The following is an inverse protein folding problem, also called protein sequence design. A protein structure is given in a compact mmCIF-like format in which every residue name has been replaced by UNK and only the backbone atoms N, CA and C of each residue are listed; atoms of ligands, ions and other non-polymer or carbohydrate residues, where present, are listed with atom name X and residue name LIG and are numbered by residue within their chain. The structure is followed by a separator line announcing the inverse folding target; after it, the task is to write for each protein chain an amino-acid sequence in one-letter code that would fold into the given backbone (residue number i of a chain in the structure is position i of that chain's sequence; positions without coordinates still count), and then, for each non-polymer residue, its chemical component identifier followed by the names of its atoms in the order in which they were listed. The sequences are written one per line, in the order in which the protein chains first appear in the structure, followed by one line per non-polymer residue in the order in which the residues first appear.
data_IF_149052285411
#
_entry.id   IF_149052285411
#
_cell.length_a   1.000
_cell.length_b   1.000
_cell.length_c   1.000
_cell.angle_alpha   90.00
_cell.angle_beta   90.00
_cell.angle_gamma   90.00
#
_symmetry.space_group_name_H-M   'P 1'
#
loop_
_entity.id
_entity.type
_entity.pdbx_description
1 polymer ?
#
# COMPACT_ATOMS: atom_id res chain seq x y z
N UNK A 1 -10.74 5.64 -16.60
CA UNK A 1 -10.17 5.73 -15.73
C UNK A 1 -9.34 6.73 -15.06
N UNK A 2 -8.38 7.19 -16.73
CA UNK A 2 -7.03 8.12 -16.64
C UNK A 2 -7.44 9.73 -15.75
N UNK A 3 -8.54 10.32 -16.58
CA UNK A 3 -9.21 11.21 -15.85
C UNK A 3 -10.23 11.29 -14.90
N UNK A 4 -10.47 10.07 -14.43
CA UNK A 4 -11.55 10.46 -13.19
C UNK A 4 -10.62 10.58 -11.77
N UNK A 5 -9.36 9.50 -12.04
CA UNK A 5 -8.05 9.48 -11.22
C UNK A 5 -7.32 10.86 -11.08
N UNK A 6 -7.57 12.01 -12.16
CA UNK A 6 -6.87 12.76 -12.25
C UNK A 6 -7.52 14.18 -11.38
N UNK A 7 -8.79 13.80 -12.09
CA UNK A 7 -10.41 14.50 -10.96
C UNK A 7 -9.73 14.44 -9.63
N UNK A 8 -10.05 13.27 -9.00
CA UNK A 8 -9.96 12.99 -7.61
C UNK A 8 -8.83 13.25 -7.09
N UNK A 9 -7.52 13.11 -8.16
CA UNK A 9 -6.37 13.43 -6.86
C UNK A 9 -5.72 14.72 -6.88
N UNK A 10 -6.95 15.33 -8.28
CA UNK A 10 -6.61 17.06 -7.89
C UNK A 10 -7.69 18.04 -6.93
N UNK A 11 -8.77 17.30 -7.33
CA UNK A 11 -9.38 17.46 -5.52
C UNK A 11 -9.16 17.66 -4.24
N UNK A 12 -8.99 16.27 -3.86
CA UNK A 12 -8.20 15.68 -2.72
C UNK A 12 -6.85 16.92 -2.41
N UNK A 13 -5.97 17.08 -3.41
CA UNK A 13 -4.64 17.82 -3.28
C UNK A 13 -4.69 19.18 -2.49
N UNK A 14 -6.35 19.94 -3.70
CA UNK A 14 -6.53 20.97 -3.36
C UNK A 14 -7.16 21.17 -2.39
N UNK A 15 -8.24 20.42 -1.59
CA UNK A 15 -8.77 20.67 -0.45
C UNK A 15 -7.83 20.49 1.10
N UNK A 16 -6.64 19.65 0.62
CA UNK A 16 -5.26 19.30 1.49
C UNK A 16 -4.82 20.92 1.12
N UNK A 17 -4.10 21.32 0.27
CA UNK A 17 -3.46 22.47 -0.02
C UNK A 17 -4.17 24.04 0.60
N UNK A 18 -6.38 24.07 0.34
CA UNK A 18 -6.68 25.13 1.00
C UNK A 18 -6.32 24.75 2.68
N UNK A 19 -6.40 23.86 3.21
CA UNK A 19 -6.52 23.84 4.99
C UNK A 19 -5.22 23.52 5.56
N UNK A 20 -3.65 23.47 5.27
CA UNK A 20 -2.63 23.23 5.41
C UNK A 20 -1.93 24.10 4.74
N UNK A 21 -2.02 24.84 4.08
CA UNK A 21 -0.94 25.74 2.87
C UNK A 21 0.31 25.26 1.93
N UNK A 22 0.82 25.60 1.72
CA UNK A 22 2.14 24.99 0.82
C UNK A 22 3.74 24.70 1.71
N UNK A 23 3.97 25.49 2.92
CA UNK A 23 4.96 26.19 3.39
C UNK A 23 5.23 24.44 4.75
N UNK A 24 4.50 23.57 4.55
CA UNK A 24 4.29 22.10 5.42
C UNK A 24 5.07 21.62 4.65
N UNK A 25 5.17 21.28 3.41
CA UNK A 25 5.69 20.17 2.46
C UNK A 25 6.77 20.06 2.50
N UNK A 26 8.02 21.07 2.82
CA UNK A 26 9.87 21.34 3.17
C UNK A 26 9.77 20.96 4.36
N UNK A 27 9.93 19.67 5.59
CA UNK A 27 9.84 19.34 6.63
C UNK A 27 10.49 18.28 6.38
N UNK A 28 12.07 18.12 7.19
CA UNK A 28 12.67 17.14 7.46
C UNK A 28 12.15 16.24 7.30
N UNK A 29 10.82 16.23 8.75
CA UNK A 29 10.57 14.49 8.70
C UNK A 29 9.26 13.97 7.34
N UNK A 30 8.92 14.94 7.02
CA UNK A 30 8.40 14.55 5.33
C UNK A 30 9.28 13.81 4.27
N UNK A 31 10.55 14.83 4.56
CA UNK A 31 11.94 14.07 3.63
C UNK A 31 11.94 12.81 4.16
N UNK A 32 12.67 13.00 5.27
CA UNK A 32 13.12 11.52 5.42
C UNK A 32 11.91 10.58 5.82
N UNK A 33 10.52 10.70 5.69
CA UNK A 33 9.50 9.64 5.52
C UNK A 33 9.57 9.24 4.19
N UNK A 34 9.71 10.15 3.27
CA UNK A 34 9.84 9.79 1.86
C UNK A 34 10.79 9.11 1.54
N UNK A 35 11.91 9.05 2.36
CA UNK A 35 13.38 8.25 1.98
C UNK A 35 13.20 6.87 2.58
N UNK A 36 12.77 6.58 3.42
CA UNK A 36 12.36 5.51 4.47
C UNK A 36 11.16 5.22 3.50
N UNK A 37 9.79 5.56 3.00
CA UNK A 37 9.23 4.79 1.77
C UNK A 37 9.74 4.12 1.04
N UNK A 38 10.61 4.92 0.28
CA UNK A 38 11.16 4.17 -1.05
C UNK A 38 12.15 3.10 -0.46
N UNK A 39 12.96 3.38 0.21
CA UNK A 39 13.59 2.09 1.02
C UNK A 39 13.38 1.04 1.23
N UNK A 40 11.83 0.79 2.37
CA UNK A 40 11.13 -0.14 2.20
C UNK A 40 10.41 -0.87 1.14
N UNK A 41 9.62 0.33 0.15
CA UNK A 41 8.88 -0.28 -0.82
C UNK A 41 9.77 -0.92 -1.95
N UNK A 42 11.04 -0.26 -1.99
CA UNK A 42 12.26 -0.98 -3.09
C UNK A 42 12.47 -2.73 -2.25
N UNK A 43 12.95 -2.55 -1.15
CA UNK A 43 13.41 -3.91 -0.41
C UNK A 43 12.68 -4.64 -0.25
N UNK A 44 10.92 -4.68 -0.39
CA UNK A 44 10.37 -5.67 -0.15
C UNK A 44 10.12 -6.38 -1.69
N UNK A 45 9.88 -5.57 -2.77
CA UNK A 45 9.91 -5.64 -3.84
C UNK A 45 11.21 -6.32 -4.68
N UNK A 46 12.28 -6.37 -4.15
CA UNK A 46 14.20 -6.65 -3.97
C UNK A 46 13.80 -7.99 -3.58
N UNK A 47 13.09 -8.13 -2.01
CA UNK A 47 13.18 -9.62 -1.63
C UNK A 47 12.19 -10.34 -2.29
N UNK A 48 10.73 -10.05 -2.54
CA UNK A 48 9.92 -10.73 -3.45
C UNK A 48 10.58 -11.27 -4.94
N UNK A 49 11.69 -10.47 -5.32
CA UNK A 49 12.25 -10.74 -6.97
C UNK A 49 13.01 -11.93 -6.16
N UNK A 50 14.35 -11.74 -5.55
CA UNK A 50 14.82 -12.75 -5.77
C UNK A 50 14.92 -14.10 -4.54
N UNK A 51 13.13 -13.94 -4.40
CA UNK A 51 12.45 -15.67 -3.87
C UNK A 51 12.05 -16.10 -5.40
N UNK A 52 12.18 -15.69 -6.50
CA UNK A 52 11.85 -16.56 -7.91
C UNK A 52 12.70 -17.53 -8.08
N UNK A 53 11.93 -18.67 -8.67
CA UNK A 53 12.59 -20.06 -9.10
C UNK A 53 11.88 -19.88 -10.65
N UNK A 54 12.35 -20.61 -10.97
CA UNK A 54 14.26 -20.45 -11.77
C UNK A 54 14.13 -18.62 -11.45
N UNK A 55 15.39 -18.33 -11.48
CA UNK A 55 15.87 -16.71 -11.17
C UNK A 55 15.56 -16.36 -12.59
N UNK A 56 15.19 -14.96 -12.99
CA UNK A 56 14.71 -14.49 -14.31
C UNK A 56 16.40 -14.04 -14.53
N UNK A 57 16.37 -13.99 -16.30
CA UNK A 57 18.16 -13.63 -16.72
C UNK A 57 17.54 -11.70 -16.68
N UNK A 58 19.03 -11.66 -16.80
CA UNK A 58 18.52 -10.03 -16.33
C UNK A 58 18.40 -9.74 -18.01
N UNK A 59 17.01 -8.93 -17.66
CA UNK A 59 17.16 -8.06 -18.95
C UNK A 59 17.65 -6.64 -18.70
N UNK A 60 18.47 -5.83 -19.49
CA UNK A 60 18.37 -4.33 -19.48
C UNK A 60 17.13 -3.59 -19.78
N UNK A 61 16.63 -3.49 -18.47
CA UNK A 61 15.37 -3.08 -18.48
C UNK A 61 15.85 -1.46 -17.99
N UNK A 62 15.63 -0.80 -19.43
CA UNK A 62 15.36 0.53 -19.17
C UNK A 62 14.16 1.20 -17.92
N UNK A 63 14.75 2.07 -17.21
CA UNK A 63 13.32 2.13 -16.40
C UNK A 63 12.49 3.59 -16.99
N UNK A 64 11.45 3.29 -16.60
CA UNK A 64 10.43 3.81 -17.62
C UNK A 64 10.16 5.57 -17.28
N UNK A 65 9.63 5.46 -17.85
CA UNK A 65 10.42 7.19 -17.78
C UNK A 65 8.83 7.84 -16.92
N UNK A 66 8.04 7.26 -16.56
CA UNK A 66 6.50 7.73 -15.76
C UNK A 66 7.13 8.09 -14.14
N UNK A 67 7.67 8.81 -14.21
CA UNK A 67 8.18 8.92 -13.01
C UNK A 67 7.05 9.33 -11.65
N UNK A 68 5.96 10.31 -12.68
CA UNK A 68 5.49 10.33 -11.91
C UNK A 68 4.20 9.12 -10.83
N UNK A 69 4.39 8.21 -11.26
CA UNK A 69 4.12 7.06 -10.56
C UNK A 69 5.34 6.56 -9.11
N UNK A 70 6.56 7.21 -9.34
CA UNK A 70 7.29 7.12 -8.09
C UNK A 70 7.12 8.44 -7.05
N UNK A 71 6.35 9.47 -7.14
CA UNK A 71 5.89 10.23 -6.10
C UNK A 71 4.51 9.57 -5.48
N UNK A 72 3.66 9.64 -6.33
CA UNK A 72 2.20 8.82 -6.27
C UNK A 72 2.24 7.67 -5.43
N UNK A 73 2.46 6.51 -6.20
CA UNK A 73 2.53 5.15 -5.72
C UNK A 73 3.93 4.05 -5.81
N UNK A 74 4.99 4.91 -5.09
CA UNK A 74 6.34 4.41 -5.24
C UNK A 74 6.08 2.64 -5.06
N UNK A 75 4.85 2.14 -4.20
CA UNK A 75 5.13 0.28 -4.03
C UNK A 75 4.23 0.19 -5.80
N UNK A 76 3.57 0.92 -6.97
CA UNK A 76 2.84 0.33 -7.51
C UNK A 76 3.88 0.17 -8.54
N UNK A 77 5.00 1.10 -8.36
CA UNK A 77 5.76 2.22 -9.49
C UNK A 77 6.95 0.74 -8.91
N UNK A 78 7.49 0.56 -8.36
CA UNK A 78 8.49 -0.80 -8.03
C UNK A 78 7.84 -1.90 -8.51
N UNK A 79 6.59 -2.49 -8.31
CA UNK A 79 5.88 -3.55 -8.53
C UNK A 79 5.78 -3.59 -10.08
N UNK A 80 5.92 -2.94 -10.72
CA UNK A 80 5.96 -2.67 -12.48
C UNK A 80 7.04 -2.64 -12.77
N UNK A 81 8.28 -1.93 -12.18
CA UNK A 81 9.38 -2.23 -12.62
C UNK A 81 10.17 -3.65 -12.31
N UNK A 82 9.92 -4.09 -11.32
CA UNK A 82 10.16 -5.69 -11.09
C UNK A 82 9.69 -6.68 -12.10
N UNK A 83 8.25 -6.19 -12.08
CA UNK A 83 7.75 -7.22 -13.22
C UNK A 83 8.22 -7.14 -14.35
N UNK A 84 8.36 -6.51 -15.11
CA UNK A 84 9.62 -5.69 -16.19
C UNK A 84 10.48 -6.66 -16.33
N UNK A 85 11.46 -6.79 -15.27
CA UNK A 85 12.42 -7.63 -15.18
C UNK A 85 12.14 -8.89 -15.16
N UNK A 86 11.30 -9.66 -15.07
CA UNK A 86 10.94 -11.20 -15.25
C UNK A 86 10.92 -11.80 -16.36
N UNK A 87 11.76 -11.41 -17.21
CA UNK A 87 11.91 -12.07 -18.47
C UNK A 87 12.35 -13.66 -18.84
N UNK A 88 12.92 -14.15 -20.17
CA UNK A 88 13.35 -15.26 -20.18
C UNK A 88 13.38 -15.61 -21.68
N UNK A 89 14.32 -15.90 -22.22
CA UNK A 89 14.70 -15.66 -23.73
C UNK A 89 13.98 -16.53 -24.84
N UNK A 90 13.85 -17.70 -24.11
CA UNK A 90 12.98 -18.73 -25.04
C UNK A 90 11.41 -18.92 -25.38
N UNK A 91 10.89 -18.60 -26.44
CA UNK A 91 9.70 -17.82 -26.94
C UNK A 91 8.31 -18.55 -26.52
N UNK A 92 8.42 -20.07 -26.44
CA UNK A 92 7.01 -20.82 -26.58
C UNK A 92 7.04 -21.73 -25.04
N UNK A 93 7.63 -22.10 -24.66
CA UNK A 93 7.69 -22.81 -23.09
C UNK A 93 7.63 -21.48 -22.25
N UNK A 94 8.41 -20.40 -22.23
CA UNK A 94 8.49 -19.24 -21.12
C UNK A 94 7.47 -18.05 -20.89
N UNK A 95 6.65 -18.23 -21.77
CA UNK A 95 5.58 -17.61 -21.34
C UNK A 95 4.47 -18.28 -20.32
N UNK A 96 4.16 -19.61 -20.37
CA UNK A 96 3.93 -20.05 -19.07
C UNK A 96 4.89 -19.79 -17.98
N UNK A 97 6.49 -20.01 -18.36
CA UNK A 97 6.85 -20.00 -16.86
C UNK A 97 7.06 -18.54 -16.73
N UNK A 98 6.84 -17.29 -17.36
CA UNK A 98 6.78 -15.94 -17.00
C UNK A 98 5.98 -15.86 -16.06
N UNK A 99 4.71 -16.39 -16.76
CA UNK A 99 3.09 -15.85 -16.17
C UNK A 99 3.48 -17.02 -14.57
N UNK A 100 4.03 -17.80 -14.51
CA UNK A 100 4.19 -18.48 -13.19
C UNK A 100 4.93 -17.60 -12.20
N UNK A 101 6.41 -17.36 -12.76
CA UNK A 101 7.00 -16.02 -11.94
C UNK A 101 6.71 -15.08 -11.69
N UNK A 102 5.65 -14.53 -12.87
CA UNK A 102 4.76 -13.23 -12.16
C UNK A 102 3.76 -13.25 -11.26
N UNK A 103 3.26 -14.76 -10.96
CA UNK A 103 2.47 -14.92 -9.97
C UNK A 103 3.05 -15.58 -8.60
N UNK A 104 4.26 -15.49 -8.95
CA UNK A 104 4.91 -16.34 -7.68
C UNK A 104 5.74 -14.56 -7.09
N UNK A 105 6.26 -14.07 -7.80
CA UNK A 105 6.20 -12.74 -7.54
C UNK A 105 5.28 -11.91 -6.68
N UNK A 106 4.04 -12.21 -7.29
CA UNK A 106 3.17 -11.36 -6.66
C UNK A 106 2.55 -12.15 -5.25
N UNK A 107 2.81 -13.05 -5.55
CA UNK A 107 1.86 -14.15 -4.10
C UNK A 107 3.61 -13.64 -2.69
N UNK A 108 4.04 -13.64 -3.02
CA UNK A 108 5.53 -13.27 -2.58
C UNK A 108 5.68 -11.67 -1.91
N UNK A 109 5.47 -11.02 -2.59
CA UNK A 109 5.35 -9.01 -2.63
C UNK A 109 4.06 -8.91 -1.56
N UNK A 110 3.24 -9.56 -1.85
CA UNK A 110 2.12 -9.25 -1.08
C UNK A 110 2.00 -9.96 0.39
N UNK A 111 2.77 -10.89 0.33
CA UNK A 111 3.03 -11.63 1.53
C UNK A 111 4.18 -10.82 2.31
N UNK A 112 5.06 -10.47 2.16
CA UNK A 112 6.48 -9.56 2.38
C UNK A 112 5.90 -8.24 2.87
N UNK A 113 4.63 -7.65 1.79
CA UNK A 113 3.88 -6.55 2.35
C UNK A 113 2.96 -6.62 3.38
N UNK A 114 2.36 -7.61 3.84
CA UNK A 114 1.81 -7.82 5.30
C UNK A 114 2.84 -8.47 6.26
N UNK A 115 3.87 -8.84 6.38
CA UNK A 115 5.14 -9.16 7.28
C UNK A 115 5.55 -7.94 7.36
N UNK A 116 5.63 -6.93 6.49
CA UNK A 116 5.99 -5.37 6.69
C UNK A 116 5.33 -4.55 7.59
N UNK A 117 4.51 -4.43 7.54
CA UNK A 117 3.34 -4.10 8.05
C UNK A 117 2.89 -4.66 9.00
N UNK A 118 2.99 -5.33 9.54
CA UNK A 118 2.85 -6.48 11.13
C UNK A 118 4.10 -5.64 11.77
N UNK A 119 5.33 -5.73 10.76
CA UNK A 119 6.51 -5.30 12.06
C UNK A 119 6.92 -4.06 11.89
N UNK A 120 6.08 -3.02 11.09
CA UNK A 120 5.98 -1.57 11.63
C UNK A 120 5.12 -1.22 12.50
N UNK A 121 4.11 -2.03 12.06
CA UNK A 121 2.98 -1.64 13.29
C UNK A 121 3.52 -2.13 15.14
N UNK A 122 4.19 -3.16 15.20
CA UNK A 122 4.91 -3.93 16.29
C UNK A 122 5.89 -2.69 16.77
N UNK A 123 6.88 -2.55 15.59
CA UNK A 123 7.67 -1.03 16.14
C UNK A 123 7.16 -0.06 16.63
N UNK A 124 5.93 0.54 16.30
CA UNK A 124 5.45 1.74 16.66
C UNK A 124 4.70 1.47 18.22
N UNK A 125 4.47 0.45 18.46
CA UNK A 125 3.31 -0.35 19.79
C UNK A 125 5.00 -0.07 20.73
N UNK A 126 6.00 -0.52 20.35
CA UNK A 126 7.50 -1.03 21.47
C UNK A 126 7.38 0.57 21.77
N UNK A 127 7.46 1.82 20.57
CA UNK A 127 8.36 3.06 20.60
C UNK A 127 7.05 3.82 21.65
N UNK A 128 5.80 3.56 21.89
CA UNK A 128 4.58 3.65 22.59
C UNK A 128 4.85 3.41 23.68
N UNK A 129 5.03 1.99 23.98
CA UNK A 129 5.01 1.67 25.54
C UNK A 129 6.37 2.34 25.99
N UNK A 130 7.50 2.62 25.35
CA UNK A 130 8.74 3.31 25.63
C UNK A 130 8.85 4.84 25.67
N UNK A 131 7.53 5.34 25.75
CA UNK A 131 7.40 6.53 25.75
C UNK A 131 7.68 8.03 26.55
N UNK A 132 7.72 7.29 28.04
CA UNK A 132 8.13 8.05 29.76
C UNK A 132 9.91 7.78 29.74
N UNK A 133 10.38 6.59 28.77
CA UNK A 133 11.76 6.22 28.58
C UNK A 133 12.47 7.66 27.67
N UNK A 134 11.80 7.91 26.56
CA UNK A 134 12.59 8.85 25.89
C UNK A 134 12.41 10.36 25.84
N UNK A 135 13.59 11.27 25.78
CA UNK A 135 13.52 12.73 25.71
C UNK A 135 12.10 13.32 24.83
N UNK A 136 11.40 13.95 25.65
CA UNK A 136 9.93 15.18 25.00
C UNK A 136 10.38 14.96 23.14
N UNK A 137 11.68 15.97 23.00
CA UNK A 137 11.99 16.15 21.51
C UNK A 137 12.42 15.44 20.86
N UNK A 138 13.08 14.66 21.10
CA UNK A 138 13.18 12.95 20.49
C UNK A 138 12.02 12.22 19.89
N UNK A 139 11.19 12.29 21.18
CA UNK A 139 9.67 11.00 21.42
C UNK A 139 9.34 11.95 20.04
N UNK A 140 8.92 13.60 20.37
CA UNK A 140 8.04 14.11 19.28
C UNK A 140 8.69 14.25 17.86
N UNK A 141 10.30 14.29 17.36
CA UNK A 141 10.84 14.11 16.35
C UNK A 141 10.45 12.34 15.25
N UNK A 142 10.41 11.36 16.13
CA UNK A 142 9.91 9.88 16.30
C UNK A 142 8.30 9.96 15.26
N UNK A 143 7.82 10.30 16.51
CA UNK A 143 6.20 10.10 15.87
C UNK A 143 5.78 11.24 15.21
N UNK A 144 6.98 12.01 14.59
CA UNK A 144 5.98 13.07 13.26
C UNK A 144 6.53 12.08 12.00
N UNK A 145 8.06 11.31 11.84
CA UNK A 145 8.07 10.99 10.79
C UNK A 145 7.70 9.87 10.56
N UNK A 146 6.88 9.19 12.16
CA UNK A 146 6.62 7.84 11.92
C UNK A 146 5.22 8.10 11.29
N UNK A 147 4.53 8.83 12.07
CA UNK A 147 3.26 9.43 11.22
C UNK A 147 3.43 9.85 9.24
N UNK A 148 4.16 10.76 8.97
CA UNK A 148 4.44 10.95 7.65
C UNK A 148 4.58 9.50 7.37
N UNK A 149 5.57 8.86 7.35
CA UNK A 149 5.91 6.96 6.77
C UNK A 149 4.78 6.60 6.70
N UNK A 150 4.19 6.40 7.61
CA UNK A 150 2.85 5.12 7.53
C UNK A 150 1.99 5.95 6.93
N UNK A 151 1.75 7.46 6.76
CA UNK A 151 0.74 8.01 6.00
C UNK A 151 1.08 8.12 4.47
N UNK A 152 2.31 8.06 3.89
CA UNK A 152 2.64 7.97 2.36
C UNK A 152 2.51 6.58 2.08
N UNK A 153 3.31 6.01 3.03
CA UNK A 153 3.15 3.91 2.56
C UNK A 153 1.82 3.62 2.42
N UNK A 154 0.65 4.00 3.61
CA UNK A 154 -0.38 3.42 3.46
C UNK A 154 -0.85 3.87 1.93
N UNK A 155 -1.00 5.50 1.53
CA UNK A 155 -1.71 5.92 1.14
C UNK A 155 -1.24 5.16 -0.56
N UNK A 156 0.37 4.59 -0.47
CA UNK A 156 0.99 4.70 -1.87
C UNK A 156 0.32 2.95 -2.20
N UNK A 157 0.21 2.07 -0.73
CA UNK A 157 -0.30 0.93 -0.56
C UNK A 157 -1.80 1.12 -1.34
N UNK A 158 -2.55 1.53 -0.41
CA UNK A 158 -4.25 1.47 -1.24
C UNK A 158 -4.18 1.82 -2.38
N UNK A 159 -3.15 2.86 -3.00
CA UNK A 159 -3.46 3.26 -4.72
C UNK A 159 -2.80 1.72 -5.52
N UNK A 160 -1.69 1.45 -4.86
CA UNK A 160 -1.55 -0.04 -5.59
C UNK A 160 -2.79 -1.40 -5.47
N UNK A 161 -3.32 -1.32 -4.37
CA UNK A 161 -4.57 -2.38 -3.86
C UNK A 161 -5.25 -2.38 -4.85
N UNK A 162 -5.82 -1.06 -5.21
CA UNK A 162 -7.39 -0.57 -6.17
C UNK A 162 -6.96 -0.52 -7.39
N UNK A 163 -5.70 -0.13 -8.02
CA UNK A 163 -5.67 -0.49 -9.06
C UNK A 163 -5.15 -1.59 -9.69
N UNK A 164 -4.34 -2.63 -8.80
CA UNK A 164 -4.48 -3.84 -8.82
C UNK A 164 -5.58 -4.78 -8.93
N UNK A 165 -6.42 -4.71 -8.23
CA UNK A 165 -7.86 -5.73 -8.25
C UNK A 165 -8.43 -4.93 -9.41
N UNK A 166 -8.71 -3.42 -9.56
CA UNK A 166 -9.71 -3.01 -10.52
C UNK A 166 -8.94 -3.57 -12.18
N UNK A 167 -7.50 -3.73 -12.30
CA UNK A 167 -7.03 -3.95 -13.95
C UNK A 167 -7.32 -5.52 -13.47
N UNK A 168 -7.68 -6.04 -12.56
CA UNK A 168 -7.87 -7.91 -12.47
C UNK A 168 -9.29 -7.85 -12.84
N UNK A 169 -10.35 -7.43 -12.43
CA UNK A 169 -11.71 -7.11 -12.85
C UNK A 169 -11.67 -7.12 -14.60
N UNK A 170 -11.09 -5.91 -14.94
CA UNK A 170 -11.87 -5.35 -16.12
C UNK A 170 -10.77 -5.90 -16.89
N UNK A 171 -9.78 -6.27 -17.35
CA UNK A 171 -8.95 -7.00 -17.87
C UNK A 171 -8.67 -8.41 -17.88
N UNK A 172 -10.02 -9.06 -17.76
CA UNK A 172 -10.65 -11.02 -17.96
C UNK A 172 -9.98 -11.31 -18.96
N UNK A 173 -9.61 -10.79 -20.32
CA UNK A 173 -9.21 -11.48 -21.23
C UNK A 173 -7.97 -11.33 -21.74
N UNK A 174 -7.14 -10.54 -21.07
CA UNK A 174 -5.46 -10.48 -21.49
C UNK A 174 -4.65 -11.01 -21.44
N UNK A 175 -4.10 -11.82 -22.78
CA UNK A 175 -3.08 -12.82 -22.77
C UNK A 175 -1.77 -12.80 -21.94
N UNK A 176 -1.45 -11.33 -21.74
CA UNK A 176 -0.28 -10.76 -20.94
C UNK A 176 -0.46 -11.26 -19.25
N UNK A 177 -1.73 -11.26 -18.71
CA UNK A 177 -1.98 -11.28 -17.17
C UNK A 177 -0.78 -12.76 -16.69
N UNK A 178 -0.76 -12.34 -15.46
CA UNK A 178 -0.30 -13.72 -14.25
C UNK A 178 -1.27 -14.67 -14.18
N UNK A 179 -0.61 -16.40 -13.81
CA UNK A 179 -1.04 -16.96 -13.60
C UNK A 179 -2.24 -17.56 -12.27
N UNK A 180 -2.43 -16.60 -11.92
CA UNK A 180 -3.41 -16.33 -10.58
C UNK A 180 -4.81 -16.79 -10.70
N UNK A 181 -4.59 -18.00 -10.09
CA UNK A 181 -6.38 -18.96 -10.19
C UNK A 181 -7.20 -17.81 -9.43
N UNK A 182 -8.05 -18.01 -9.65
CA UNK A 182 -9.82 -17.23 -7.87
C UNK A 182 -9.04 -17.38 -7.36
N UNK A 183 -9.03 -18.75 -6.49
CA UNK A 183 -8.84 -18.57 -5.29
C UNK A 183 -7.30 -18.20 -4.57
N UNK A 184 -6.15 -18.16 -5.29
CA UNK A 184 -5.08 -17.52 -5.54
C UNK A 184 -5.09 -15.90 -4.77
N UNK A 185 -6.31 -15.55 -5.93
CA UNK A 185 -6.69 -13.63 -5.53
C UNK A 185 -7.36 -13.36 -4.81
N UNK A 186 -8.53 -14.35 -4.11
CA UNK A 186 -9.11 -14.12 -3.11
C UNK A 186 -8.19 -14.27 -1.42
N UNK A 187 -7.42 -15.21 -1.59
CA UNK A 187 -5.71 -15.26 -0.75
C UNK A 187 -5.13 -13.64 -0.90
N UNK A 188 -4.95 -13.42 -1.95
CA UNK A 188 -4.14 -12.11 -1.96
C UNK A 188 -5.00 -10.99 -1.46
N UNK A 189 -6.18 -11.38 -1.61
CA UNK A 189 -7.26 -9.94 -1.47
C UNK A 189 -7.35 -10.06 0.55
N UNK A 190 -7.43 -11.32 0.58
CA UNK A 190 -7.35 -11.49 2.22
C UNK A 190 -6.35 -11.03 3.01
N UNK A 191 -4.80 -11.34 2.67
CA UNK A 191 -3.63 -10.69 3.12
C UNK A 191 -3.76 -9.37 2.83
N UNK A 192 -4.00 -8.54 1.85
CA UNK A 192 -4.46 -7.12 2.01
C UNK A 192 -5.31 -6.45 2.70
N UNK A 193 -6.20 -7.23 3.18
CA UNK A 193 -7.39 -7.17 4.02
C UNK A 193 -6.99 -6.24 5.38
N UNK A 194 -6.11 -7.58 6.08
CA UNK A 194 -5.42 -7.62 6.90
C UNK A 194 -4.05 -6.79 7.31
N UNK A 195 -3.29 -6.64 6.11
CA UNK A 195 -2.78 -5.50 5.91
C UNK A 195 -3.02 -4.26 5.74
N UNK A 196 -4.01 -4.09 4.92
CA UNK A 196 -4.72 -2.68 5.63
C UNK A 196 -5.32 -1.78 6.59
N UNK A 197 -6.16 -2.77 7.37
CA UNK A 197 -6.14 -2.94 9.04
C UNK A 197 -5.10 -2.49 9.65
N UNK A 198 -3.95 -3.39 9.57
CA UNK A 198 -3.03 -2.78 10.22
C UNK A 198 -1.83 -2.07 9.81
N UNK A 199 -2.03 -1.37 8.71
CA UNK A 199 -1.19 0.31 7.88
C UNK A 199 -2.22 1.26 8.57
N UNK A 200 -3.74 1.00 8.32
CA UNK A 200 -4.99 1.73 9.48
C UNK A 200 -4.76 2.10 10.54
N UNK A 201 -4.44 1.27 11.27
CA UNK A 201 -4.03 0.80 12.80
C UNK A 201 -2.86 1.72 13.13
N UNK A 202 -1.72 1.87 12.64
CA UNK A 202 -0.65 2.68 12.79
C UNK A 202 -0.61 4.24 12.34
N UNK A 203 -1.67 4.43 11.56
CA UNK A 203 -2.26 5.64 11.17
C UNK A 203 -2.99 6.38 12.94
N UNK A 204 -3.80 5.07 13.06
CA UNK A 204 -4.91 6.06 13.87
C UNK A 204 -4.25 5.94 15.05
N UNK A 205 -3.39 5.00 15.49
CA UNK A 205 -2.62 5.15 16.54
C UNK A 205 -1.26 6.62 16.97
N UNK A 206 -0.74 7.21 15.51
CA UNK A 206 0.04 7.95 15.36
C UNK A 206 -1.08 9.46 15.27
N UNK A 207 -1.87 9.56 14.78
CA UNK A 207 -3.12 10.95 14.73
C UNK A 207 -4.12 11.28 16.39
N UNK A 208 -3.71 10.20 16.89
CA UNK A 208 -4.53 10.37 18.38
C UNK A 208 -3.64 11.36 18.98
N UNK A 209 -4.53 12.49 19.45
CA UNK A 209 -3.52 13.09 20.61
C UNK A 209 -3.41 12.70 21.88
N UNK A 210 -4.71 11.90 22.07
CA UNK A 210 -5.33 11.16 23.43
C UNK A 210 -4.97 10.01 23.40
N UNK A 211 -3.88 9.26 23.75
CA UNK A 211 -3.56 8.03 23.71
C UNK A 211 -4.56 6.58 23.99
N UNK A 212 -5.34 6.66 22.55
CA UNK A 212 -6.02 5.64 22.68
C UNK A 212 -4.93 3.83 22.82
N UNK A 213 -4.51 3.26 23.86
CA UNK A 213 -4.12 1.72 23.42
C UNK A 213 -3.87 1.49 22.73
N UNK A 214 -2.92 1.17 21.82
CA UNK A 214 -2.47 0.41 20.73
C UNK A 214 -3.93 -0.58 20.41
N UNK A 215 -4.19 -1.32 20.62
CA UNK A 215 -5.75 -1.99 20.72
C UNK A 215 -6.81 -1.06 20.64
N UNK A 216 -7.08 -0.38 21.14
CA UNK A 216 -8.12 0.61 20.79
C UNK A 216 -7.87 1.23 18.98
N UNK A 217 -6.78 1.42 19.01
CA UNK A 217 -6.24 2.34 17.33
C UNK A 217 -6.13 0.82 16.33
N UNK A 218 -6.11 -0.18 17.17
CA UNK A 218 -6.09 -1.69 16.01
C UNK A 218 -8.09 -1.70 16.19
N UNK A 219 -8.51 -1.76 17.02
CA UNK A 219 -9.99 -2.12 16.80
C UNK A 219 -11.10 -0.39 16.12
N UNK A 220 -10.26 0.25 16.62
CA UNK A 220 -10.88 1.22 15.45
C UNK A 220 -10.79 1.24 13.79
N UNK A 221 -9.56 0.87 13.28
CA UNK A 221 -9.39 0.30 12.32
C UNK A 221 -10.41 -0.82 11.93
N UNK A 222 -10.58 -1.79 12.39
CA UNK A 222 -11.23 -3.05 12.29
C UNK A 222 -12.64 -2.58 11.95
N UNK A 223 -13.37 -1.97 13.54
CA UNK A 223 -14.84 -1.08 12.58
C UNK A 223 -14.75 0.02 12.16
N UNK A 224 -13.40 0.73 11.11
CA UNK A 224 -13.84 1.98 9.96
C UNK A 224 -13.88 0.77 9.48
N UNK A 225 -13.00 -0.64 9.02
CA UNK A 225 -12.81 -1.34 7.92
C UNK A 225 -14.37 -2.08 7.40
N UNK A 226 -14.81 -1.92 8.48
CA UNK A 226 -16.32 -2.60 8.61
C UNK A 226 -17.38 -2.00 8.45
N UNK A 227 -16.95 -0.41 7.83
CA UNK A 227 -18.20 1.12 8.03
C UNK A 227 -19.22 1.17 9.36
N UNK A 228 -18.45 0.55 9.96
CA UNK A 228 -19.60 0.42 11.90
C UNK A 228 -19.20 1.43 12.38
N UNK A 229 -18.00 2.26 12.77
CA UNK A 229 -16.96 3.41 13.16
C UNK A 229 -17.01 4.80 12.11
N UNK A 230 -17.95 5.36 12.13
CA UNK A 230 -17.72 6.46 11.22
C UNK A 230 -18.06 8.10 11.82
N UNK A 231 -17.99 7.75 13.28
CA UNK A 231 -18.37 9.03 13.76
C UNK A 231 -16.87 9.55 13.81
N UNK A 232 -17.12 11.03 13.46
CA UNK A 232 -16.49 11.95 12.69
C UNK A 232 -17.01 13.15 13.78
N UNK A 233 -16.15 13.66 14.31
CA UNK A 233 -16.17 15.39 14.38
C UNK A 233 -15.31 16.36 13.11
N UNK A 234 -16.66 17.58 12.29
CA UNK A 234 -15.56 17.85 11.44
C UNK A 234 -14.62 18.50 11.18
N UNK A 235 -13.71 18.97 12.40
CA UNK A 235 -13.12 19.73 12.80
C UNK A 235 -11.54 18.81 12.22
N UNK A 236 -11.36 17.71 12.27
CA UNK A 236 -10.10 17.26 11.43
C UNK A 236 -10.08 16.59 10.38
N UNK A 237 -9.68 17.05 8.98
CA UNK A 237 -9.83 17.05 7.46
C UNK A 237 -9.17 15.64 7.48
N UNK A 238 -7.55 15.71 7.79
CA UNK A 238 -6.73 14.69 7.89
C UNK A 238 -7.35 13.36 8.06
N UNK A 239 -7.40 13.26 9.34
CA UNK A 239 -8.57 12.16 9.81
C UNK A 239 -9.54 11.73 9.03
N UNK A 240 -10.22 12.67 8.44
CA UNK A 240 -11.58 12.44 7.54
C UNK A 240 -11.37 11.52 6.47
N UNK A 241 -9.94 12.42 5.46
CA UNK A 241 -8.68 11.53 4.53
C UNK A 241 -8.42 10.07 4.93
N UNK A 242 -7.76 10.10 6.45
CA UNK A 242 -7.49 8.76 6.47
C UNK A 242 -8.84 7.75 6.53
N UNK A 243 -9.73 8.26 7.47
CA UNK A 243 -10.67 7.05 7.12
C UNK A 243 -11.50 6.89 6.15
N UNK A 244 -12.04 7.65 5.65
CA UNK A 244 -12.84 7.15 3.91
C UNK A 244 -11.69 6.94 2.97
N UNK A 245 -10.55 6.94 3.51
CA UNK A 245 -9.33 6.41 2.18
C UNK A 245 -8.91 4.67 2.55
N UNK A 246 -9.53 4.16 3.77
CA UNK A 246 -9.52 3.21 3.99
C UNK A 246 -10.78 2.34 3.80
N UNK A 247 -12.40 2.87 4.29
CA UNK A 247 -13.33 2.54 3.38
C UNK A 247 -13.39 2.43 2.24
N UNK A 248 -12.88 3.33 1.09
CA UNK A 248 -12.51 2.84 -0.33
C UNK A 248 -11.74 1.74 -0.17
N UNK A 249 -10.81 1.64 0.25
CA UNK A 249 -9.64 0.70 -0.03
C UNK A 249 -10.26 -0.87 0.20
N UNK A 250 -11.09 -0.86 1.42
CA UNK A 250 -11.69 -2.13 1.79
C UNK A 250 -12.90 -2.86 1.17
N UNK A 251 -13.15 -1.62 1.09
CA UNK A 251 -14.69 -1.82 -0.22
C UNK A 251 -14.32 -2.32 -1.33
N UNK A 252 -13.25 -1.87 -2.45
CA UNK A 252 -12.15 -2.41 -3.55
C UNK A 252 -11.78 -3.67 -2.99
N UNK A 253 -11.33 -3.84 -1.77
CA UNK A 253 -11.06 -5.34 -1.52
C UNK A 253 -12.42 -6.19 -1.90
N UNK A 254 -13.33 -6.06 -0.82
CA UNK A 254 -14.27 -6.94 -0.80
C UNK A 254 -14.93 -7.21 -2.36
N UNK A 255 -14.98 -5.70 -2.89
CA UNK A 255 -16.34 -6.07 -3.53
C UNK A 255 -15.47 -7.00 -5.19
N UNK A 256 -14.37 -6.11 -5.27
CA UNK A 256 -13.61 -6.55 -6.46
C UNK A 256 -13.09 -8.33 -6.11
N UNK A 257 -13.01 -8.51 -5.06
CA UNK A 257 -11.89 -10.43 -4.90
C UNK A 257 -13.45 -10.89 -5.42
N UNK A 258 -14.87 -10.46 -4.32
CA UNK A 258 -16.29 -11.02 -4.79
C UNK A 258 -16.50 -11.15 -6.47
N UNK A 259 -16.37 -10.16 -6.77
CA UNK A 259 -16.35 -10.24 -8.36
C UNK A 259 -15.45 -11.30 -9.32
N UNK A 260 -14.06 -11.17 -8.78
CA UNK A 260 -13.69 -12.30 -9.41
C UNK A 260 -14.07 -13.24 -8.92
N UNK A 261 -14.44 -13.65 -7.83
CA UNK A 261 -15.02 -15.39 -7.13
C UNK A 261 -15.87 -15.63 -8.24
N UNK A 262 -16.84 -14.74 -8.24
CA UNK A 262 -18.13 -14.71 -8.99
C UNK A 262 -17.90 -15.16 -10.86
N UNK A 263 -17.12 -14.09 -10.80
CA UNK A 263 -17.33 -13.46 -12.53
C UNK A 263 -16.48 -14.60 -13.38
N UNK A 264 -15.52 -15.64 -12.55
CA UNK A 264 -14.56 -16.05 -13.58
C UNK A 264 -14.93 -17.86 -13.34
N UNK A 265 -15.56 -17.70 -14.30
CA UNK A 265 -15.40 -19.69 -14.65
C UNK A 265 -14.14 -20.09 -14.55
N UNK A 266 -13.47 -21.59 -14.23
CA UNK A 266 -12.51 -22.00 -13.80
C UNK A 266 -10.88 -21.29 -14.21
#
# INVERSE_FOLDING_TARGET
MKYSLLILSATLLLGLLCNYGILPLINVYIALAVVLTLLIEYGIRLFAFNTLKPKPEYSKVKFDKNYFWLFVSPGYFFSRYFKKKIQYKDRNFNQRLQKKSKASFLKSANNTNLVASSVIFLILSIIGLLKNEIEHQSFEFIIQTALFFTLIRTCSRSIEIIYAFTNDVIKIENSNGSSLNKYDRVKLALNSYVENILNFSAIYYLLQKEYINILGAFFSSVGRSTISNLDLKHSEVLLSFVVYGQVITTLTLVVLSLAIYVGRKK
#
